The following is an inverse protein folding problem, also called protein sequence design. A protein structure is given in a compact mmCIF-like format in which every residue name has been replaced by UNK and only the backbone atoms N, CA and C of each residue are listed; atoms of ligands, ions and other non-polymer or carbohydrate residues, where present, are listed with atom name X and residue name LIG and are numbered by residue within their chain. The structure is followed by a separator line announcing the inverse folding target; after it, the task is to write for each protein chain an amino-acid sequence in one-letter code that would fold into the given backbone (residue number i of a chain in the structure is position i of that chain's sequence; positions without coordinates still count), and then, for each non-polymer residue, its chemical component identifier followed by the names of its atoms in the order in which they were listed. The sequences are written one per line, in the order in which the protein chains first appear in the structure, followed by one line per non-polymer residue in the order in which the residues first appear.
data_IF_718079460892
#
_entry.id   IF_718079460892
#
_cell.length_a   1.000
_cell.length_b   1.000
_cell.length_c   1.000
_cell.angle_alpha   90.00
_cell.angle_beta   90.00
_cell.angle_gamma   90.00
#
_symmetry.space_group_name_H-M   'P 1'
#
loop_
_entity.id
_entity.type
_entity.pdbx_description
1 polymer ?
#
# COMPACT_ATOMS: atom_id res chain seq x y z
N UNK A 1 -13.45 -6.03 -2.64
CA UNK A 1 -14.87 -6.51 -2.62
C UNK A 1 -15.11 -5.53 -1.07
N UNK A 2 -15.35 -4.58 -0.97
CA UNK A 2 -16.55 -3.45 -0.24
C UNK A 2 -17.36 -3.79 0.81
N UNK A 3 -16.98 -3.72 2.19
CA UNK A 3 -18.09 -4.35 3.15
C UNK A 3 -17.33 -5.06 4.52
N UNK A 4 -18.07 -5.85 5.11
CA UNK A 4 -17.82 -6.55 6.77
C UNK A 4 -16.50 -7.83 6.39
N UNK A 5 -15.04 -7.88 6.90
CA UNK A 5 -14.48 -8.69 6.75
C UNK A 5 -14.12 -9.26 8.24
N UNK A 6 -13.93 -10.69 8.35
CA UNK A 6 -13.77 -11.24 9.30
C UNK A 6 -11.98 -11.21 9.80
N UNK A 7 -11.56 -10.86 10.80
CA UNK A 7 -10.40 -11.19 11.46
C UNK A 7 -10.13 -12.05 12.29
N UNK A 8 -8.63 -12.40 13.05
CA UNK A 8 -8.64 -13.66 14.06
C UNK A 8 -9.49 -13.16 15.18
N UNK A 9 -9.53 -11.79 15.90
CA UNK A 9 -9.72 -11.78 17.22
C UNK A 9 -11.07 -10.58 16.81
N UNK A 10 -11.05 -9.94 15.84
CA UNK A 10 -12.43 -8.74 15.20
C UNK A 10 -12.53 -8.65 13.96
N UNK A 11 -13.62 -7.99 13.52
CA UNK A 11 -14.29 -7.64 12.16
C UNK A 11 -13.84 -6.19 12.04
N UNK A 12 -13.89 -6.13 10.60
CA UNK A 12 -13.35 -4.60 10.11
C UNK A 12 -14.05 -4.16 8.58
N UNK A 13 -15.03 -3.10 8.82
CA UNK A 13 -15.43 -2.52 7.78
C UNK A 13 -14.30 -1.77 6.64
N UNK A 14 -14.99 -1.86 5.41
CA UNK A 14 -13.54 -1.38 3.97
C UNK A 14 -13.36 -2.60 3.17
N UNK A 15 -12.71 -1.89 2.53
CA UNK A 15 -12.02 -2.78 1.10
C UNK A 15 -11.34 -4.03 1.52
N UNK A 16 -11.81 -5.22 1.47
CA UNK A 16 -10.92 -6.37 1.74
C UNK A 16 -10.05 -6.58 0.33
N UNK A 17 -8.67 -7.18 1.16
CA UNK A 17 -7.87 -7.70 0.12
C UNK A 17 -7.06 -8.31 0.42
N UNK A 18 -7.45 -9.59 -0.79
CA UNK A 18 -6.51 -10.87 -0.07
C UNK A 18 -5.07 -10.90 -0.63
N UNK A 19 -4.53 -10.90 -0.11
CA UNK A 19 -2.97 -11.26 0.02
C UNK A 19 -2.55 -12.17 -0.22
N UNK A 20 -1.36 -13.02 -1.08
CA UNK A 20 -0.69 -14.02 -1.21
C UNK A 20 -0.24 -14.79 -0.35
N UNK A 21 -0.89 -16.56 0.52
CA UNK A 21 -0.05 -17.21 1.39
C UNK A 21 -1.27 -16.45 2.87
N UNK A 22 -2.00 -15.42 2.69
CA UNK A 22 -2.78 -14.83 3.86
C UNK A 22 -4.25 -15.32 3.76
N UNK A 23 -4.28 -15.97 5.52
CA UNK A 23 -4.74 -16.83 5.89
C UNK A 23 -6.57 -15.66 5.91
N UNK A 24 -6.05 -14.50 6.77
CA UNK A 24 -6.98 -13.35 6.76
C UNK A 24 -6.79 -12.02 5.88
N UNK A 25 -7.82 -11.42 5.39
CA UNK A 25 -7.85 -10.50 4.37
C UNK A 25 -6.87 -8.93 5.18
N UNK A 26 -6.29 -8.32 4.42
CA UNK A 26 -6.11 -7.23 4.72
C UNK A 26 -7.79 -6.08 4.41
N UNK A 27 -7.69 -5.44 5.58
CA UNK A 27 -8.85 -4.38 5.79
C UNK A 27 -8.65 -2.81 5.37
N UNK A 28 -8.47 -2.63 3.96
CA UNK A 28 -8.40 -0.84 4.24
C UNK A 28 -9.81 0.02 4.28
N UNK A 29 -10.00 1.31 5.51
CA UNK A 29 -10.98 1.50 5.25
C UNK A 29 -10.31 2.91 4.76
N UNK A 30 -11.71 3.00 3.63
CA UNK A 30 -11.40 3.82 2.29
C UNK A 30 -11.85 5.80 2.98
N UNK A 31 -12.23 5.73 4.08
CA UNK A 31 -12.46 7.22 4.50
C UNK A 31 -11.53 7.56 5.62
N UNK A 32 -11.19 6.69 6.37
CA UNK A 32 -9.99 7.15 7.11
C UNK A 32 -8.39 6.77 6.57
N UNK A 33 -8.75 5.85 5.98
CA UNK A 33 -6.71 5.69 5.48
C UNK A 33 -6.26 4.56 6.34
N UNK A 34 -7.56 4.20 7.06
CA UNK A 34 -7.08 2.95 7.92
C UNK A 34 -6.69 1.17 7.71
N UNK A 35 -5.73 1.08 7.75
CA UNK A 35 -5.66 -0.71 7.84
C UNK A 35 -5.52 -1.42 8.32
N UNK A 36 -6.47 -2.34 8.66
CA UNK A 36 -6.46 -3.55 9.67
C UNK A 36 -6.38 -4.87 9.10
N UNK A 37 -5.64 -5.68 9.73
CA UNK A 37 -5.00 -7.12 9.45
C UNK A 37 -4.37 -7.75 10.50
N UNK A 38 -4.27 -9.00 10.34
CA UNK A 38 -3.67 -9.63 11.48
C UNK A 38 -2.88 -10.75 10.58
N UNK A 39 -1.63 -10.99 11.00
CA UNK A 39 -1.08 -11.54 10.43
C UNK A 39 -0.21 -12.37 11.63
N UNK A 40 -0.52 -12.44 12.37
CA UNK A 40 0.35 -13.57 14.18
C UNK A 40 1.82 -13.67 13.55
N UNK A 41 2.48 -12.35 13.91
CA UNK A 41 4.02 -12.98 13.82
C UNK A 41 4.33 -13.17 12.70
N UNK A 42 3.64 -13.53 11.57
CA UNK A 42 3.94 -13.87 9.98
C UNK A 42 2.85 -15.37 9.93
N UNK A 43 2.19 -16.42 10.98
CA UNK A 43 1.59 -17.28 10.97
C UNK A 43 0.45 -17.19 10.08
N UNK A 44 -0.05 -16.19 10.02
CA UNK A 44 -1.10 -15.94 9.07
C UNK A 44 -1.14 -15.38 7.44
N UNK A 45 0.24 -15.14 7.26
CA UNK A 45 0.90 -14.32 6.05
C UNK A 45 2.14 -13.60 6.10
N UNK A 46 3.25 -13.53 5.64
CA UNK A 46 3.81 -12.76 5.49
C UNK A 46 4.06 -11.65 5.57
N UNK A 47 4.43 -10.29 6.65
CA UNK A 47 4.50 -9.32 6.81
C UNK A 47 4.89 -8.68 5.60
N UNK A 48 5.90 -9.02 4.46
CA UNK A 48 6.46 -8.32 3.78
C UNK A 48 5.57 -8.54 2.02
N UNK A 49 4.32 -9.22 2.71
CA UNK A 49 3.40 -9.06 1.24
C UNK A 49 2.46 -7.90 1.63
N UNK A 50 2.25 -7.40 2.68
CA UNK A 50 1.69 -6.23 3.33
C UNK A 50 2.40 -5.20 3.24
N UNK A 51 3.94 -4.92 3.48
CA UNK A 51 4.64 -3.90 3.12
C UNK A 51 5.20 -3.68 1.24
N UNK A 52 5.04 -4.75 0.76
CA UNK A 52 4.81 -5.01 -1.25
C UNK A 52 3.69 -4.35 -1.49
N UNK A 53 2.51 -4.45 -0.78
CA UNK A 53 1.33 -3.71 -1.13
C UNK A 53 1.15 -2.04 -0.88
N UNK A 54 1.73 -1.59 0.65
CA UNK A 54 2.38 -0.55 0.82
C UNK A 54 3.14 0.42 0.87
N UNK A 55 4.05 0.14 -0.09
CA UNK A 55 4.84 0.81 -0.74
C UNK A 55 4.81 0.77 -2.29
N UNK A 56 3.68 0.16 -3.20
CA UNK A 56 3.06 0.42 -4.25
C UNK A 56 1.82 1.52 -3.88
N UNK A 57 1.38 1.36 -2.84
CA UNK A 57 0.10 2.16 -2.82
C UNK A 57 1.08 3.85 -2.86
N UNK A 58 2.01 3.49 -1.86
CA UNK A 58 2.88 5.04 -1.64
C UNK A 58 3.12 5.50 -3.19
N UNK A 59 3.44 4.87 -3.96
CA UNK A 59 4.30 5.12 -5.13
C UNK A 59 3.04 5.38 -6.69
N UNK A 60 2.18 4.74 -6.16
CA UNK A 60 0.36 5.14 -6.67
C UNK A 60 0.40 6.75 -6.17
N UNK A 61 0.38 6.74 -4.82
CA UNK A 61 -0.52 8.11 -4.14
C UNK A 61 0.29 9.28 -4.89
N UNK A 62 1.99 8.96 -5.00
CA UNK A 62 3.09 9.89 -4.83
C UNK A 62 2.90 10.14 -6.55
N UNK A 63 2.75 9.43 -7.44
CA UNK A 63 2.81 9.49 -9.12
C UNK A 63 1.21 10.50 -9.51
N UNK A 64 0.04 10.19 -8.63
CA UNK A 64 -0.92 11.03 -8.70
C UNK A 64 -0.88 12.69 -8.29
N UNK A 65 -0.47 12.71 -6.91
CA UNK A 65 0.01 13.92 -6.60
C UNK A 65 1.15 14.88 -7.52
N UNK A 66 2.42 14.25 -7.83
CA UNK A 66 2.97 14.65 -8.70
C UNK A 66 2.53 15.23 -10.03
N UNK A 67 1.59 14.13 -10.96
CA UNK A 67 0.66 14.45 -11.87
C UNK A 67 -0.08 15.91 -11.76
N UNK A 68 -0.83 15.97 -10.52
CA UNK A 68 -1.50 16.80 -10.24
C UNK A 68 -1.09 18.17 -10.04
N UNK A 69 0.01 18.46 -9.88
CA UNK A 69 1.09 19.69 -10.15
C UNK A 69 2.15 19.89 -11.37
N UNK A 70 1.94 19.12 -12.76
CA UNK A 70 2.45 19.16 -13.82
C UNK A 70 4.21 18.55 -13.37
N UNK A 71 4.30 17.85 -12.84
CA UNK A 71 5.53 17.07 -12.81
C UNK A 71 5.75 15.86 -13.18
N UNK A 72 6.77 15.04 -13.75
CA UNK A 72 7.04 14.11 -14.26
C UNK A 72 7.83 13.31 -13.31
N UNK A 73 8.04 11.68 -13.70
CA UNK A 73 8.44 10.98 -12.49
C UNK A 73 9.02 9.64 -13.23
N UNK A 74 10.08 9.91 -12.23
CA UNK A 74 10.57 8.09 -12.43
C UNK A 74 10.87 6.99 -11.83
N UNK A 75 10.36 5.78 -11.88
CA UNK A 75 11.02 4.70 -10.96
C UNK A 75 12.18 3.93 -11.33
N UNK A 76 12.46 3.01 -10.05
CA UNK A 76 13.99 1.97 -10.17
C UNK A 76 13.51 0.79 -9.40
N UNK A 77 13.25 -0.40 -9.68
CA UNK A 77 13.17 -1.07 -9.20
C UNK A 77 14.50 -1.64 -8.31
N UNK A 78 14.51 -2.17 -7.07
CA UNK A 78 16.22 -1.96 -6.57
C UNK A 78 16.01 -4.05 -6.46
N UNK A 79 17.08 -4.26 -6.50
CA UNK A 79 17.19 -5.43 -6.03
C UNK A 79 17.29 -5.60 -4.36
N UNK A 80 17.07 -5.13 -3.53
CA UNK A 80 16.73 -5.36 -2.38
C UNK A 80 15.02 -4.98 -2.41
N UNK A 81 14.30 -5.00 -3.90
CA UNK A 81 12.79 -5.41 -3.45
C UNK A 81 12.27 -3.74 -3.07
N UNK A 82 12.96 -2.74 -3.18
CA UNK A 82 12.12 -1.39 -2.58
C UNK A 82 12.36 -0.54 -3.86
N UNK A 83 11.38 0.01 -4.13
CA UNK A 83 11.22 0.83 -5.44
C UNK A 83 11.70 2.75 -5.17
N UNK A 84 13.01 3.43 -5.41
CA UNK A 84 12.99 4.36 -6.03
C UNK A 84 12.55 5.05 -6.86
N UNK A 85 11.15 5.95 -6.15
CA UNK A 85 10.26 6.94 -6.99
C UNK A 85 11.01 8.26 -7.19
N UNK A 86 11.49 8.79 -8.16
CA UNK A 86 11.87 10.51 -8.37
C UNK A 86 11.28 10.97 -9.18
N UNK A 87 10.77 12.30 -8.18
CA UNK A 87 9.76 13.48 -8.58
C UNK A 87 10.66 14.37 -9.30
N UNK A 88 10.61 14.63 -10.80
CA UNK A 88 11.36 16.07 -11.52
C UNK A 88 10.32 17.31 -11.28
N UNK A 89 10.57 17.82 -10.05
CA UNK A 89 9.86 19.22 -10.33
C UNK A 89 10.12 20.39 -11.00
N UNK A 90 9.89 20.46 -11.99
CA UNK A 90 9.41 22.07 -13.22
C UNK A 90 9.65 23.34 -12.17
N UNK A 91 10.58 24.01 -12.19
CA UNK A 91 10.76 25.76 -11.37
C UNK A 91 11.24 25.61 -10.05
N UNK A 92 12.24 24.53 -9.70
CA UNK A 92 13.31 25.03 -8.48
C UNK A 92 14.52 25.70 -9.41
N UNK A 93 14.20 27.03 -8.61
CA UNK A 93 16.00 27.99 -8.83
C UNK A 93 16.95 27.10 -8.22
N UNK A 94 17.82 26.82 -9.15
CA UNK A 94 18.91 26.61 -8.25
C UNK A 94 19.95 27.76 -7.72
#
# INVERSE_FOLDING_TARGET
MNGQHKLFTSSAAGLGIKLPGWTYPVVCDLSTGQVAFDNYVGRWGEQSKLDALLQMYAVEKAKIEARKKGYTVSEQFLASGEIKLTIHVSGGAA
#
